data_IF_165197883103
#
_entry.id   IF_165197883103
#
_cell.length_a   1.000
_cell.length_b   1.000
_cell.length_c   1.000
_cell.angle_alpha   90.00
_cell.angle_beta   90.00
_cell.angle_gamma   90.00
#
_symmetry.space_group_name_H-M   'P 1'
#
loop_
_entity.id
_entity.type
_entity.pdbx_description
1 polymer ?
#
# COMPACT_ATOMS: atom_id res chain seq x y z
N UNK A 1 2.84 36.72 -7.32
CA UNK A 1 1.73 36.60 -7.04
C UNK A 1 1.58 35.09 -7.73
N UNK A 2 1.64 33.91 -7.63
CA UNK A 2 1.09 33.58 -6.55
C UNK A 2 -0.28 32.77 -6.09
N UNK A 3 -0.60 31.61 -7.22
CA UNK A 3 -1.40 30.75 -6.19
C UNK A 3 -1.53 29.50 -7.27
N UNK A 4 -0.71 28.32 -6.60
CA UNK A 4 -1.01 27.39 -6.11
C UNK A 4 -1.82 26.36 -6.94
N UNK A 5 -1.51 25.84 -7.79
CA UNK A 5 -1.38 24.31 -8.43
C UNK A 5 -1.31 23.37 -7.13
N UNK A 6 -2.81 22.56 -6.94
CA UNK A 6 -2.48 21.56 -5.40
C UNK A 6 -1.37 20.74 -5.92
N UNK A 7 -0.09 20.50 -5.63
CA UNK A 7 0.52 19.85 -5.48
C UNK A 7 0.12 18.24 -5.60
N UNK A 8 0.05 17.71 -6.73
CA UNK A 8 -0.45 16.49 -7.08
C UNK A 8 -2.02 16.19 -6.74
N UNK A 9 -2.87 15.68 -7.21
CA UNK A 9 -4.01 14.87 -6.59
C UNK A 9 -3.25 13.82 -5.36
N UNK A 10 -3.72 13.38 -4.62
CA UNK A 10 -3.34 12.36 -3.77
C UNK A 10 -3.30 11.04 -4.48
N UNK A 11 -2.21 10.18 -4.31
CA UNK A 11 -2.83 9.14 -5.28
C UNK A 11 -3.58 8.00 -4.75
N UNK A 12 -4.34 8.58 -6.41
CA UNK A 12 -6.04 7.42 -6.09
C UNK A 12 -5.27 5.87 -5.87
N UNK A 13 -5.41 5.44 -5.09
CA UNK A 13 -5.10 3.96 -4.80
C UNK A 13 -6.53 2.95 -5.44
N UNK A 14 -6.34 2.05 -5.91
CA UNK A 14 -7.27 0.83 -6.49
C UNK A 14 -7.65 -0.15 -5.69
N UNK A 15 -6.71 -0.21 -5.05
CA UNK A 15 -6.49 -1.76 -4.22
C UNK A 15 -5.94 -1.48 -2.65
N UNK A 16 -6.50 -2.30 -2.35
CA UNK A 16 -6.00 -2.62 -0.86
C UNK A 16 -5.33 -4.12 -0.75
N UNK A 17 -4.03 -4.75 -0.69
CA UNK A 17 -3.88 -5.82 -0.46
C UNK A 17 -3.10 -6.27 0.79
N UNK A 18 -3.32 -7.62 0.76
CA UNK A 18 -2.76 -7.99 2.68
C UNK A 18 -2.09 -9.32 2.32
N UNK A 19 -0.69 -9.03 3.03
CA UNK A 19 0.24 -10.00 2.65
C UNK A 19 0.03 -10.84 4.21
N UNK A 20 0.23 -11.69 4.37
CA UNK A 20 1.01 -12.62 5.44
C UNK A 20 2.18 -12.70 5.63
N UNK A 21 2.43 -12.14 7.02
CA UNK A 21 4.17 -12.15 7.20
C UNK A 21 4.56 -13.76 7.30
N UNK A 22 5.88 -14.03 7.30
CA UNK A 22 6.28 -15.52 7.04
C UNK A 22 6.89 -16.11 8.30
N UNK A 23 7.55 -14.84 9.44
CA UNK A 23 7.73 -14.81 10.52
C UNK A 23 6.75 -15.05 11.72
N UNK A 24 5.52 -14.60 11.38
CA UNK A 24 4.26 -14.19 12.37
C UNK A 24 2.73 -14.44 11.49
N UNK A 25 2.47 -15.53 11.50
CA UNK A 25 1.27 -15.61 10.69
C UNK A 25 0.00 -15.05 10.66
N UNK A 26 -0.15 -14.71 12.43
CA UNK A 26 -1.07 -14.18 12.98
C UNK A 26 -0.67 -12.63 12.49
N UNK A 27 0.15 -11.94 11.96
CA UNK A 27 0.44 -10.60 11.13
C UNK A 27 0.24 -10.57 10.02
N UNK A 28 -0.64 -9.31 9.71
CA UNK A 28 -0.47 -8.94 8.14
C UNK A 28 0.06 -8.01 7.89
N UNK A 29 0.52 -7.69 6.73
CA UNK A 29 1.51 -6.46 6.10
C UNK A 29 -0.10 -5.36 5.64
N UNK A 30 -0.91 -4.49 5.52
CA UNK A 30 -0.98 -4.52 4.60
C UNK A 30 -0.82 -3.51 3.51
N UNK A 31 -0.98 -3.27 1.90
CA UNK A 31 -0.29 -2.35 1.15
C UNK A 31 -1.47 -1.64 0.44
N UNK A 32 -1.47 -0.57 -0.42
CA UNK A 32 -2.26 0.06 -1.17
C UNK A 32 -1.36 0.04 -2.52
N UNK A 33 -2.57 -0.25 -3.41
CA UNK A 33 -1.49 -0.72 -5.12
C UNK A 33 -2.48 1.37 -5.58
N UNK A 34 -1.12 1.59 -6.52
CA UNK A 34 -1.71 2.73 -7.61
C UNK A 34 -2.64 2.63 -8.51
N UNK A 35 -2.56 3.66 -9.51
CA UNK A 35 -3.61 2.99 -10.94
C UNK A 35 -2.04 2.96 -11.55
N UNK A 36 -0.55 2.86 -11.42
CA UNK A 36 0.31 2.82 -11.97
C UNK A 36 0.47 1.46 -11.92
N UNK A 37 0.36 0.78 -10.33
CA UNK A 37 1.13 -0.48 -10.07
C UNK A 37 1.97 -0.45 -8.88
N UNK A 38 2.27 0.90 -8.25
CA UNK A 38 3.21 1.05 -7.54
C UNK A 38 2.59 0.87 -5.95
N UNK A 39 3.22 0.02 -4.90
CA UNK A 39 3.01 -0.14 -3.82
C UNK A 39 3.02 0.20 -2.89
N UNK A 40 2.50 0.96 -1.86
CA UNK A 40 2.21 1.82 -0.43
C UNK A 40 2.14 0.66 0.36
N UNK A 41 3.03 0.59 1.37
CA UNK A 41 2.86 0.04 2.90
C UNK A 41 2.01 0.85 4.09
N UNK A 42 0.89 0.79 4.45
CA UNK A 42 0.33 1.08 5.46
C UNK A 42 0.54 0.96 6.36
N UNK A 43 1.00 2.05 7.63
CA UNK A 43 1.62 1.77 8.97
C UNK A 43 0.23 2.48 9.93
N UNK A 44 0.55 2.36 11.15
CA UNK A 44 -0.64 2.76 12.21
C UNK A 44 -1.34 3.61 12.29
N UNK A 45 -2.92 4.16 11.93
CA UNK A 45 -3.99 4.98 11.48
C UNK A 45 -4.05 5.10 10.15
N UNK A 46 -3.75 3.94 9.30
CA UNK A 46 -4.24 4.01 8.15
C UNK A 46 -3.14 4.55 6.95
N UNK A 47 -2.30 5.21 7.11
CA UNK A 47 -1.14 6.07 6.42
C UNK A 47 -0.50 5.11 5.32
N UNK A 48 -0.49 5.65 4.32
CA UNK A 48 0.36 5.04 3.26
C UNK A 48 1.59 5.93 3.70
N UNK A 49 2.68 5.19 4.77
CA UNK A 49 3.96 5.62 5.72
C UNK A 49 5.11 5.18 4.48
N UNK A 50 5.13 4.58 3.42
CA UNK A 50 6.35 3.92 3.24
C UNK A 50 6.06 3.61 1.51
N UNK A 51 6.74 3.83 0.76
CA UNK A 51 6.62 3.67 -1.00
C UNK A 51 7.32 4.60 -1.76
N UNK A 52 7.61 4.48 -3.65
CA UNK A 52 6.74 3.41 -3.84
C UNK A 52 7.40 1.78 -3.89
N UNK A 53 6.89 1.10 -3.85
CA UNK A 53 7.39 -0.16 -3.80
C UNK A 53 6.46 -1.14 -5.07
N UNK A 54 8.09 -2.23 -5.40
CA UNK A 54 7.21 -3.27 -6.31
C UNK A 54 6.52 -4.35 -5.67
N UNK A 55 6.00 -5.43 -6.32
CA UNK A 55 5.77 -6.83 -5.55
C UNK A 55 7.15 -7.62 -4.84
N UNK A 56 7.68 -7.46 -5.62
CA UNK A 56 8.95 -8.36 -5.43
C UNK A 56 9.59 -7.49 -3.89
N UNK A 57 9.80 -6.44 -4.29
CA UNK A 57 10.53 -5.69 -2.87
C UNK A 57 9.52 -5.66 -1.85
N UNK A 58 8.41 -5.35 -1.96
CA UNK A 58 7.18 -5.63 -1.03
C UNK A 58 7.66 -7.30 0.13
N UNK A 59 8.00 -8.45 -0.57
CA UNK A 59 7.93 -9.71 -0.12
C UNK A 59 9.53 -9.85 0.25
N UNK A 60 10.41 -9.13 -0.38
CA UNK A 60 11.74 -9.31 0.33
C UNK A 60 12.08 -8.34 1.66
N UNK A 61 11.46 -6.94 1.28
CA UNK A 61 11.24 -6.18 2.33
C UNK A 61 10.94 -6.35 3.78
N UNK A 62 9.53 -6.86 3.27
CA UNK A 62 8.78 -7.30 4.75
C UNK A 62 8.75 -8.28 5.20
N UNK A 63 9.06 -9.36 4.67
CA UNK A 63 9.59 -11.23 4.54
C UNK A 63 8.05 -11.39 4.89
N UNK A 64 6.91 -11.04 3.65
CA UNK A 64 5.80 -11.56 3.05
C UNK A 64 5.48 -12.52 2.46
N UNK A 65 4.54 -13.40 2.51
CA UNK A 65 4.50 -14.09 1.17
C UNK A 65 4.14 -13.57 -0.29
N UNK A 66 5.09 -13.95 -1.48
CA UNK A 66 4.83 -13.48 -2.74
C UNK A 66 3.68 -12.77 -3.17
N UNK A 67 2.33 -13.80 -2.96
CA UNK A 67 1.49 -13.08 -3.27
C UNK A 67 0.09 -12.69 -2.35
N UNK A 68 -0.76 -11.85 -2.33
CA UNK A 68 -1.72 -11.30 -1.24
C UNK A 68 -2.39 -12.54 -1.20
N UNK A 69 -2.79 -12.83 0.05
CA UNK A 69 -3.95 -13.39 0.59
C UNK A 69 -5.86 -13.05 0.44
N UNK A 70 -5.29 -11.75 0.09
CA UNK A 70 -6.66 -10.91 0.48
C UNK A 70 -6.67 -9.76 -0.28
N UNK A 71 -7.36 -9.25 -1.10
CA UNK A 71 -7.34 -8.36 -1.97
C UNK A 71 -8.97 -7.32 -2.14
N UNK A 72 -8.75 -6.22 -1.72
CA UNK A 72 -10.17 -5.23 -1.82
C UNK A 72 -9.91 -3.85 -2.94
N UNK A 73 -10.99 -4.17 -4.08
CA UNK A 73 -11.03 -3.00 -4.88
C UNK A 73 -11.57 -2.28 -4.05
N UNK A 74 -11.23 -1.00 -4.89
CA UNK A 74 -11.61 0.06 -3.81
C UNK A 74 -11.53 0.60 -2.85
N UNK A 75 -10.34 0.52 -2.00
CA UNK A 75 -10.37 0.81 -0.27
C UNK A 75 -11.41 2.14 -0.18
N UNK A 76 -12.33 1.85 0.79
CA UNK A 76 -12.72 3.12 1.20
C UNK A 76 -11.80 4.57 1.57
N UNK A 77 -12.19 5.77 0.64
CA UNK A 77 -11.25 6.75 1.35
C UNK A 77 -10.81 6.75 2.51
N UNK A 78 -9.06 6.52 2.71
CA UNK A 78 -8.17 6.04 3.84
C UNK A 78 -8.37 7.62 4.24
N UNK A 79 -9.63 8.18 5.08
CA UNK A 79 -9.38 9.13 5.84
C UNK A 79 -8.32 9.60 6.75
#
# INVERSE_FOLDING_TARGET
MSENEPAGAPPRFLRLLRFRTLDFPDKELRVLEDRDGWLYVLRLWNTPDFGPYTMAEIALAFQVEAEPWHVTDRPAEIK
#
